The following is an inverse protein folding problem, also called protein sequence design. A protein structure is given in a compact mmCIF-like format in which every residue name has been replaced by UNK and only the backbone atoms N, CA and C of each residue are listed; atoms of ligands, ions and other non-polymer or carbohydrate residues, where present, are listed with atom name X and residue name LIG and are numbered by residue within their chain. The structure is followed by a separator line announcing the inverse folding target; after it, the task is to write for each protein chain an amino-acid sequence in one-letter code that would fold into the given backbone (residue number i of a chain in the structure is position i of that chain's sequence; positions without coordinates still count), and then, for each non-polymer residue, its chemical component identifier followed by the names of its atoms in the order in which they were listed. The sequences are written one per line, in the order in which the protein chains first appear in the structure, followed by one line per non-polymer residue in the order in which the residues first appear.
data_IF_152124561371
#
_entry.id   IF_152124561371
#
_cell.length_a   1.000
_cell.length_b   1.000
_cell.length_c   1.000
_cell.angle_alpha   90.00
_cell.angle_beta   90.00
_cell.angle_gamma   90.00
#
_symmetry.space_group_name_H-M   'P 1'
#
loop_
_entity.id
_entity.type
_entity.pdbx_description
1 polymer ?
#
# COMPACT_ATOMS: atom_id res chain seq x y z
N UNK A 1 -77.30 -14.10 -38.64
CA UNK A 1 -76.10 -14.63 -38.87
C UNK A 1 -75.56 -13.56 -38.05
N UNK A 2 -75.78 -14.14 -36.79
CA UNK A 2 -74.92 -13.74 -35.38
C UNK A 2 -73.33 -14.02 -35.22
N UNK A 3 -72.38 -13.41 -35.48
CA UNK A 3 -70.68 -13.51 -35.41
C UNK A 3 -70.63 -13.94 -33.58
N UNK A 4 -70.90 -15.11 -32.99
CA UNK A 4 -70.15 -15.07 -31.71
C UNK A 4 -68.48 -14.82 -31.19
N UNK A 5 -68.57 -13.12 -31.10
CA UNK A 5 -66.81 -12.96 -30.85
C UNK A 5 -66.77 -13.59 -29.48
N UNK A 6 -65.92 -14.38 -29.67
CA UNK A 6 -65.12 -15.38 -28.22
C UNK A 6 -64.13 -14.17 -27.63
N UNK A 7 -64.49 -13.24 -26.81
CA UNK A 7 -63.92 -12.32 -26.05
C UNK A 7 -63.02 -13.41 -24.66
N UNK A 8 -62.08 -14.06 -24.80
CA UNK A 8 -61.22 -14.85 -24.03
C UNK A 8 -61.27 -13.63 -22.62
N UNK A 9 -61.80 -13.67 -22.12
CA UNK A 9 -61.75 -12.76 -20.72
C UNK A 9 -60.33 -12.34 -20.41
N UNK A 10 -60.04 -11.58 -19.79
CA UNK A 10 -58.19 -11.55 -19.01
C UNK A 10 -57.94 -12.05 -18.13
N UNK A 11 -57.12 -12.82 -17.85
CA UNK A 11 -56.36 -13.90 -17.24
C UNK A 11 -56.38 -12.76 -15.90
N UNK A 12 -56.79 -13.59 -14.74
CA UNK A 12 -56.60 -12.90 -13.48
C UNK A 12 -55.24 -12.48 -13.06
N UNK A 13 -55.49 -11.38 -12.22
CA UNK A 13 -54.37 -10.39 -11.76
C UNK A 13 -53.11 -11.36 -11.41
N UNK A 14 -53.64 -12.25 -10.46
CA UNK A 14 -52.61 -13.38 -9.65
C UNK A 14 -51.91 -14.21 -10.86
N UNK A 15 -52.60 -14.49 -11.90
CA UNK A 15 -51.90 -15.56 -12.75
C UNK A 15 -50.64 -14.65 -13.70
N UNK A 16 -50.87 -13.34 -13.82
CA UNK A 16 -49.83 -12.00 -14.94
C UNK A 16 -48.97 -12.30 -13.62
N UNK A 17 -49.03 -12.44 -12.23
CA UNK A 17 -47.88 -11.41 -11.58
C UNK A 17 -46.89 -12.95 -11.41
N UNK A 18 -47.78 -14.03 -11.39
CA UNK A 18 -47.29 -15.23 -11.26
C UNK A 18 -46.00 -16.21 -12.69
N UNK A 19 -46.47 -15.33 -13.72
CA UNK A 19 -46.04 -15.55 -14.87
C UNK A 19 -45.07 -14.03 -15.72
N UNK A 20 -45.25 -13.11 -14.45
CA UNK A 20 -43.64 -12.44 -14.63
C UNK A 20 -42.57 -12.84 -13.60
N UNK A 21 -42.67 -13.25 -12.38
CA UNK A 21 -42.25 -13.92 -11.70
C UNK A 21 -41.19 -15.29 -12.06
N UNK A 22 -41.72 -15.52 -12.83
CA UNK A 22 -40.87 -16.93 -13.57
C UNK A 22 -39.47 -16.83 -14.11
N UNK A 23 -39.90 -15.58 -14.90
CA UNK A 23 -38.36 -15.34 -15.61
C UNK A 23 -37.63 -13.89 -14.58
N UNK A 24 -38.05 -14.41 -13.24
CA UNK A 24 -37.16 -12.81 -12.42
C UNK A 24 -36.44 -14.12 -11.67
N UNK A 25 -34.71 -13.91 -11.51
CA UNK A 25 -33.89 -14.34 -10.78
C UNK A 25 -33.61 -13.29 -9.47
N UNK A 26 -34.32 -13.67 -8.50
CA UNK A 26 -34.15 -12.59 -7.03
C UNK A 26 -33.02 -13.52 -6.42
N UNK A 27 -32.04 -13.13 -5.53
CA UNK A 27 -31.18 -13.71 -4.70
C UNK A 27 -29.51 -13.10 -4.99
N UNK A 28 -28.33 -13.97 -4.43
CA UNK A 28 -27.21 -13.70 -4.80
C UNK A 28 -26.76 -15.29 -5.54
N UNK A 29 -25.96 -15.08 -6.99
CA UNK A 29 -25.52 -16.17 -7.87
C UNK A 29 -23.51 -16.40 -7.59
N UNK A 30 -23.57 -17.32 -7.71
CA UNK A 30 -22.06 -17.33 -7.90
C UNK A 30 -21.64 -16.97 -9.08
N UNK A 31 -20.76 -15.99 -9.57
CA UNK A 31 -20.22 -15.49 -10.79
C UNK A 31 -18.34 -15.63 -10.63
N UNK A 32 -17.74 -16.38 -11.92
CA UNK A 32 -16.23 -15.75 -11.94
C UNK A 32 -15.93 -14.56 -13.12
N UNK A 33 -15.15 -13.56 -12.61
CA UNK A 33 -15.21 -12.41 -13.28
C UNK A 33 -14.24 -13.26 -14.74
N UNK A 34 -15.25 -12.35 -15.57
CA UNK A 34 -14.47 -12.73 -17.51
C UNK A 34 -13.75 -10.92 -17.99
N UNK A 35 -14.32 -10.32 -17.38
CA UNK A 35 -13.44 -9.00 -17.81
C UNK A 35 -13.82 -7.90 -16.73
N UNK A 36 -12.84 -6.99 -16.45
CA UNK A 36 -12.95 -6.19 -15.89
C UNK A 36 -12.51 -4.71 -16.40
N UNK A 37 -12.24 -4.69 -17.54
CA UNK A 37 -11.53 -3.34 -18.27
C UNK A 37 -13.17 -2.69 -18.93
N UNK A 38 -13.85 -2.06 -17.83
CA UNK A 38 -15.18 -0.98 -18.23
C UNK A 38 -14.80 -0.23 -19.20
N UNK A 39 -15.17 0.01 -20.00
CA UNK A 39 -15.11 1.21 -20.89
C UNK A 39 -15.66 2.50 -20.30
N UNK A 40 -16.73 2.85 -19.45
CA UNK A 40 -17.36 3.56 -19.11
C UNK A 40 -16.25 4.09 -17.31
N UNK A 41 -15.67 3.34 -17.57
CA UNK A 41 -14.64 3.39 -16.11
C UNK A 41 -15.75 4.02 -14.85
N UNK A 42 -16.75 3.25 -14.57
CA UNK A 42 -17.59 3.39 -13.40
C UNK A 42 -17.16 1.81 -12.26
N UNK A 43 -16.54 0.79 -12.52
CA UNK A 43 -16.48 0.31 -11.97
C UNK A 43 -17.24 -1.47 -12.24
N UNK A 44 -17.89 -1.71 -13.37
CA UNK A 44 -17.97 -2.52 -13.70
C UNK A 44 -17.38 -3.72 -14.26
N UNK A 45 -17.91 -4.96 -14.41
CA UNK A 45 -17.64 -6.05 -14.55
C UNK A 45 -18.18 -6.71 -15.39
N UNK A 46 -17.92 -8.44 -15.89
CA UNK A 46 -18.52 -8.85 -16.55
C UNK A 46 -18.14 -10.61 -15.78
N UNK A 47 -19.19 -10.97 -15.52
CA UNK A 47 -18.91 -12.42 -15.07
C UNK A 47 -19.66 -13.56 -15.65
N UNK A 48 -19.55 -14.71 -15.38
CA UNK A 48 -19.79 -16.35 -15.94
C UNK A 48 -20.50 -16.30 -14.52
N UNK A 49 -22.18 -16.81 -14.95
CA UNK A 49 -22.84 -16.72 -13.89
C UNK A 49 -23.08 -18.19 -14.75
N UNK A 50 -23.02 -19.60 -14.53
CA UNK A 50 -23.88 -21.02 -14.66
C UNK A 50 -25.16 -21.26 -14.45
N UNK A 51 -25.25 -20.73 -13.04
CA UNK A 51 -26.57 -20.61 -12.46
C UNK A 51 -27.93 -20.41 -12.96
N UNK A 52 -27.63 -19.02 -13.66
CA UNK A 52 -28.89 -18.49 -14.24
C UNK A 52 -28.58 -18.40 -15.45
N UNK A 53 -27.23 -17.81 -16.53
CA UNK A 53 -26.91 -17.48 -17.39
C UNK A 53 -26.38 -19.15 -18.57
N UNK A 54 -25.97 -19.93 -18.02
CA UNK A 54 -25.24 -20.96 -17.95
C UNK A 54 -23.58 -21.08 -18.74
N UNK A 55 -23.37 -20.76 -19.66
CA UNK A 55 -22.00 -20.20 -20.56
C UNK A 55 -21.63 -19.26 -21.12
N UNK A 56 -22.93 -18.04 -20.79
CA UNK A 56 -23.17 -17.01 -21.53
C UNK A 56 -22.82 -15.70 -20.69
N UNK A 57 -21.75 -15.17 -21.06
CA UNK A 57 -21.35 -14.28 -19.83
C UNK A 57 -22.34 -13.16 -19.82
N UNK A 58 -21.79 -12.62 -18.56
CA UNK A 58 -23.36 -11.65 -18.20
C UNK A 58 -23.11 -10.48 -18.70
N UNK A 59 -24.19 -9.44 -19.23
CA UNK A 59 -24.20 -7.83 -19.50
C UNK A 59 -22.88 -6.85 -18.45
N UNK A 60 -22.70 -5.68 -18.67
CA UNK A 60 -21.88 -5.24 -17.83
C UNK A 60 -22.43 -5.00 -16.55
N UNK A 61 -22.11 -5.47 -14.94
CA UNK A 61 -22.58 -5.57 -13.78
C UNK A 61 -22.10 -4.57 -13.20
N UNK A 62 -22.99 -3.62 -12.43
CA UNK A 62 -22.79 -2.45 -11.94
C UNK A 62 -22.09 -2.96 -10.31
N UNK A 63 -21.13 -1.91 -9.81
CA UNK A 63 -20.67 -2.38 -8.36
C UNK A 63 -22.04 -1.68 -7.29
N UNK A 64 -22.03 -2.95 -6.38
CA UNK A 64 -22.16 -2.45 -5.46
C UNK A 64 -21.24 -1.97 -4.65
N UNK A 65 -20.87 -0.57 -4.33
CA UNK A 65 -19.87 -0.56 -3.57
C UNK A 65 -20.21 0.10 -1.84
N UNK A 66 -19.36 -0.56 -1.12
CA UNK A 66 -19.76 0.06 0.19
C UNK A 66 -19.70 1.60 0.51
N UNK A 67 -19.05 2.01 -0.49
CA UNK A 67 -19.30 4.30 -0.59
C UNK A 67 -18.76 4.36 -1.86
N UNK A 68 -19.83 5.08 -2.54
CA UNK A 68 -19.70 5.81 -3.50
C UNK A 68 -20.01 7.40 -3.72
N UNK A 69 -19.30 8.26 -4.24
CA UNK A 69 -19.60 9.68 -4.55
C UNK A 69 -19.12 10.46 -5.40
N UNK A 70 -18.91 11.88 -5.90
CA UNK A 70 -19.01 12.24 -6.94
C UNK A 70 -17.41 12.47 -6.27
N UNK A 71 -16.05 11.49 -7.22
CA UNK A 71 -15.14 12.24 -6.86
C UNK A 71 -14.56 11.26 -5.41
N UNK A 72 -15.55 10.57 -4.95
CA UNK A 72 -14.87 9.69 -3.74
C UNK A 72 -15.34 8.37 -3.31
N UNK A 73 -14.72 7.39 -2.76
CA UNK A 73 -15.27 6.23 -2.37
C UNK A 73 -14.64 4.91 -2.52
N UNK A 74 -14.99 4.15 -2.32
CA UNK A 74 -13.82 2.49 -2.26
C UNK A 74 -13.90 2.13 -3.13
N UNK A 75 -12.73 1.61 -4.31
CA UNK A 75 -12.56 1.51 -5.40
C UNK A 75 -11.30 0.00 -5.89
N UNK A 76 -12.05 -0.75 -5.08
CA UNK A 76 -11.55 -2.20 -6.02
C UNK A 76 -12.05 -2.39 -6.69
N UNK A 77 -11.97 -3.31 -7.88
CA UNK A 77 -12.30 -3.96 -8.76
C UNK A 77 -11.78 -5.35 -8.91
N UNK A 78 -12.66 -6.71 -8.51
CA UNK A 78 -11.73 -7.98 -8.75
C UNK A 78 -11.00 -7.98 -9.69
N UNK A 79 -9.91 -9.23 -10.34
CA UNK A 79 -9.20 -9.44 -10.91
C UNK A 79 -9.89 -10.72 -11.94
N UNK A 80 -9.43 -10.81 -13.57
CA UNK A 80 -10.22 -12.19 -14.07
C UNK A 80 -9.78 -13.13 -13.29
N UNK A 81 -10.93 -13.75 -13.42
CA UNK A 81 -10.71 -15.51 -12.41
C UNK A 81 -11.54 -15.23 -11.50
N UNK A 82 -11.59 -13.74 -10.68
CA UNK A 82 -12.21 -13.86 -8.88
C UNK A 82 -13.23 -13.94 -8.88
N UNK A 83 -13.99 -15.06 -7.85
CA UNK A 83 -15.23 -15.12 -7.14
C UNK A 83 -16.41 -14.04 -7.04
N UNK A 84 -17.25 -13.60 -7.36
CA UNK A 84 -17.74 -12.52 -7.33
C UNK A 84 -19.52 -13.07 -7.28
N UNK A 85 -20.69 -11.94 -6.17
CA UNK A 85 -21.59 -12.74 -6.20
C UNK A 85 -22.54 -11.68 -7.06
N UNK A 86 -23.05 -12.25 -7.82
CA UNK A 86 -24.05 -11.16 -8.87
C UNK A 86 -24.89 -11.19 -8.31
N UNK A 87 -26.29 -9.82 -8.54
CA UNK A 87 -27.59 -9.95 -8.39
C UNK A 87 -28.16 -9.60 -9.47
N UNK A 88 -29.52 -9.46 -9.82
CA UNK A 88 -30.12 -9.11 -10.58
C UNK A 88 -31.07 -7.77 -10.51
N UNK A 89 -30.78 -6.70 -10.65
CA UNK A 89 -31.78 -5.59 -10.10
C UNK A 89 -33.28 -5.65 -10.69
N UNK A 90 -34.26 -5.78 -9.58
CA UNK A 90 -35.49 -6.38 -9.51
C UNK A 90 -35.82 -7.76 -10.24
N UNK A 91 -34.50 -8.71 -9.83
CA UNK A 91 -34.87 -9.98 -10.95
C UNK A 91 -34.33 -10.07 -12.09
N UNK A 92 -33.88 -9.01 -13.22
CA UNK A 92 -33.88 -8.62 -14.38
C UNK A 92 -32.60 -9.07 -14.89
N UNK A 93 -32.33 -10.34 -15.62
CA UNK A 93 -30.82 -10.94 -15.99
C UNK A 93 -30.08 -9.86 -17.06
N UNK A 94 -30.76 -8.98 -17.39
CA UNK A 94 -30.39 -7.56 -18.11
C UNK A 94 -29.89 -6.56 -17.69
N UNK A 95 -29.67 -6.61 -16.52
CA UNK A 95 -29.27 -5.50 -15.45
C UNK A 95 -28.47 -6.12 -13.99
N UNK A 96 -27.58 -6.85 -14.38
CA UNK A 96 -26.54 -7.70 -13.12
C UNK A 96 -25.87 -6.24 -12.45
N UNK A 97 -25.35 -6.69 -10.97
CA UNK A 97 -25.18 -6.11 -10.18
C UNK A 97 -24.18 -7.00 -9.18
N UNK A 98 -22.51 -6.60 -9.09
CA UNK A 98 -21.82 -7.55 -8.41
C UNK A 98 -21.87 -7.06 -7.25
N UNK A 99 -22.26 -7.35 -5.94
CA UNK A 99 -22.03 -7.01 -4.72
C UNK A 99 -21.16 -7.56 -3.75
N UNK A 100 -20.15 -7.87 -4.07
CA UNK A 100 -18.85 -8.06 -3.30
C UNK A 100 -18.25 -9.69 -4.13
N UNK A 101 -17.50 -9.93 -3.27
CA UNK A 101 -16.20 -11.22 -3.46
C UNK A 101 -16.59 -12.37 -2.91
N UNK A 102 -15.86 -13.89 -2.74
CA UNK A 102 -16.14 -14.80 -1.87
C UNK A 102 -14.73 -15.47 -2.82
N UNK A 103 -13.91 -16.15 -1.64
CA UNK A 103 -12.72 -16.74 -1.96
C UNK A 103 -13.23 -18.51 -2.24
N UNK A 104 -12.29 -19.21 -3.14
CA UNK A 104 -12.14 -20.69 -2.70
C UNK A 104 -11.05 -21.46 -2.23
N UNK A 105 -11.30 -22.44 -1.58
CA UNK A 105 -10.43 -23.01 -0.54
C UNK A 105 -8.95 -22.74 -1.36
N UNK A 106 -8.14 -22.19 -0.32
CA UNK A 106 -6.91 -21.35 -0.73
C UNK A 106 -6.37 -19.99 -1.36
N UNK A 107 -7.70 -19.16 -1.82
CA UNK A 107 -7.83 -18.44 -1.96
C UNK A 107 -7.80 -17.05 -1.15
N UNK A 108 -7.75 -17.64 0.27
CA UNK A 108 -7.67 -16.21 1.48
C UNK A 108 -6.36 -15.74 1.48
N UNK A 109 -6.16 -14.10 1.44
CA UNK A 109 -4.98 -13.59 1.62
C UNK A 109 -3.87 -14.06 2.23
N UNK A 110 -2.78 -14.09 1.64
CA UNK A 110 -1.11 -14.36 2.68
C UNK A 110 -0.88 -12.91 3.08
N UNK A 111 -0.08 -13.46 3.96
CA UNK A 111 0.93 -12.54 5.17
C UNK A 111 1.76 -12.51 4.32
N UNK A 112 3.03 -11.09 4.68
CA UNK A 112 4.05 -10.99 4.57
C UNK A 112 4.88 -12.50 4.51
N UNK A 113 4.75 -12.77 4.99
CA UNK A 113 5.53 -14.57 5.45
C UNK A 113 4.97 -15.54 4.66
N UNK A 114 3.82 -15.39 3.83
CA UNK A 114 3.45 -16.09 2.68
C UNK A 114 2.83 -16.94 3.46
N UNK A 115 1.94 -17.14 4.83
CA UNK A 115 0.92 -17.64 5.57
C UNK A 115 -0.38 -17.04 5.42
N UNK A 116 -1.50 -18.31 4.99
CA UNK A 116 -2.99 -17.73 5.10
C UNK A 116 -3.24 -17.04 6.44
N UNK A 117 -3.95 -15.76 6.17
CA UNK A 117 -4.21 -15.17 7.05
C UNK A 117 -4.88 -15.45 7.97
N UNK A 118 -5.12 -15.57 9.92
CA UNK A 118 -5.54 -16.11 10.41
C UNK A 118 -7.25 -14.71 10.53
N UNK A 119 -8.39 -15.38 11.69
CA UNK A 119 -9.40 -14.56 11.49
C UNK A 119 -8.53 -12.99 12.79
N UNK A 120 -7.62 -13.29 13.21
CA UNK A 120 -7.05 -11.97 13.90
C UNK A 120 -6.40 -11.19 13.27
N UNK A 121 -5.87 -10.98 12.11
CA UNK A 121 -5.59 -10.11 11.19
C UNK A 121 -6.44 -9.63 9.92
N UNK A 122 -6.50 -8.59 9.80
CA UNK A 122 -7.13 -8.17 8.82
C UNK A 122 -5.92 -7.48 7.47
N UNK A 123 -6.49 -8.11 6.48
CA UNK A 123 -5.26 -7.56 5.05
C UNK A 123 -5.98 -7.00 4.16
N UNK A 124 -6.05 -5.92 3.63
CA UNK A 124 -5.73 -5.53 1.94
C UNK A 124 -4.85 -5.74 1.39
N UNK A 125 -4.60 -7.03 0.05
CA UNK A 125 -4.10 -7.26 -0.20
C UNK A 125 -3.60 -7.76 -2.30
N UNK A 126 -3.19 -6.65 -2.88
CA UNK A 126 -3.38 -7.09 -4.10
C UNK A 126 -2.89 -7.70 -4.82
N UNK A 127 -3.03 -8.11 -6.13
CA UNK A 127 -2.34 -9.54 -6.74
C UNK A 127 -0.47 -9.70 -6.89
N UNK A 128 -0.31 -7.93 -6.60
CA UNK A 128 1.40 -8.17 -7.02
C UNK A 128 1.71 -8.37 -5.33
N UNK A 129 0.94 -8.54 -4.44
CA UNK A 129 1.33 -8.59 -3.00
C UNK A 129 1.46 -7.00 -2.48
N UNK A 130 1.08 -6.00 -3.30
CA UNK A 130 1.23 -4.81 -2.01
C UNK A 130 0.32 -5.05 -0.81
N UNK A 131 0.53 -4.49 0.08
CA UNK A 131 -0.19 -4.93 1.19
C UNK A 131 -0.56 -4.04 2.73
N UNK A 132 -1.81 -4.02 2.82
CA UNK A 132 -2.35 -3.62 4.27
C UNK A 132 -2.65 -4.42 5.31
N UNK A 133 -1.71 -4.32 6.26
CA UNK A 133 -2.19 -5.26 7.72
C UNK A 133 -2.33 -5.12 8.77
N UNK A 134 -3.45 -5.46 9.85
CA UNK A 134 -3.71 -4.95 10.81
C UNK A 134 -3.36 -6.51 11.61
N UNK A 135 -2.79 -6.52 12.46
CA UNK A 135 -2.85 -7.91 13.22
C UNK A 135 -2.79 -7.58 14.91
N UNK A 136 -3.70 -8.17 15.05
CA UNK A 136 -5.14 -7.85 16.33
C UNK A 136 -3.76 -8.31 17.77
N UNK A 137 -3.31 -9.44 17.39
CA UNK A 137 -2.71 -10.60 17.91
C UNK A 137 -1.18 -9.86 18.36
N UNK A 138 -0.48 -9.55 17.50
CA UNK A 138 0.82 -8.78 17.32
C UNK A 138 0.62 -7.41 17.88
N UNK A 139 -0.88 -6.84 18.09
CA UNK A 139 -0.53 -5.80 17.78
C UNK A 139 0.05 -4.86 16.69
N UNK A 140 0.04 -4.62 15.81
CA UNK A 140 0.61 -4.82 14.60
C UNK A 140 0.53 -3.89 13.49
N UNK A 141 0.72 -2.29 12.74
CA UNK A 141 -0.22 -1.91 11.54
C UNK A 141 1.25 -1.93 10.90
N UNK A 142 0.87 -2.80 9.43
CA UNK A 142 2.35 -2.54 8.53
C UNK A 142 1.60 -2.47 7.30
N UNK A 143 2.41 -1.68 6.39
CA UNK A 143 2.02 -1.43 5.22
C UNK A 143 3.23 -2.45 4.30
N UNK A 144 3.27 -3.33 3.53
CA UNK A 144 4.05 -3.74 2.68
C UNK A 144 4.35 -4.73 1.21
N UNK A 145 5.16 -4.73 0.74
CA UNK A 145 5.79 -5.51 -0.35
C UNK A 145 5.01 -6.86 0.22
N UNK A 146 5.17 -7.85 -1.19
CA UNK A 146 4.74 -8.77 -1.13
C UNK A 146 5.68 -10.25 0.01
N UNK A 147 6.69 -9.82 0.16
CA UNK A 147 8.00 -10.32 1.00
C UNK A 147 8.11 -9.71 2.41
N UNK A 148 7.57 -8.38 3.00
CA UNK A 148 8.26 -7.88 3.74
C UNK A 148 9.25 -7.24 3.34
N UNK A 149 10.07 -6.95 2.08
CA UNK A 149 11.25 -6.34 2.05
C UNK A 149 11.47 -4.88 2.51
N UNK A 150 10.61 -4.43 1.59
CA UNK A 150 10.26 -2.78 2.05
C UNK A 150 8.78 -3.03 2.31
N UNK A 151 8.81 -2.10 4.26
CA UNK A 151 7.97 -1.90 5.29
C UNK A 151 8.20 -0.87 5.65
N UNK A 152 6.68 -0.51 6.42
CA UNK A 152 6.74 0.83 7.38
C UNK A 152 5.88 -0.24 8.70
N UNK A 153 6.21 -0.25 9.56
CA UNK A 153 5.13 -0.84 10.71
C UNK A 153 5.12 0.43 12.10
N UNK A 154 4.16 -0.24 12.47
CA UNK A 154 4.11 0.58 13.95
C UNK A 154 3.51 -0.95 14.80
N UNK A 155 5.05 -0.56 15.79
CA UNK A 155 4.67 -2.42 16.69
C UNK A 155 4.35 -1.78 17.98
N UNK A 156 2.95 -2.10 18.36
CA UNK A 156 2.44 -1.13 19.54
C UNK A 156 2.75 -1.79 20.72
N UNK A 157 3.36 -3.13 21.02
CA UNK A 157 3.97 -3.52 22.12
C UNK A 157 5.18 -3.10 22.82
N UNK A 158 5.87 -3.07 21.52
CA UNK A 158 7.37 -2.78 21.37
C UNK A 158 7.71 -1.51 21.54
N UNK A 159 6.38 -0.24 21.26
CA UNK A 159 6.67 1.02 21.57
C UNK A 159 7.30 1.13 20.12
N UNK A 160 7.75 0.41 18.89
CA UNK A 160 8.69 0.77 17.77
C UNK A 160 7.63 1.24 16.20
N UNK A 161 8.64 2.01 15.84
CA UNK A 161 8.17 2.50 14.57
C UNK A 161 9.34 2.08 13.45
N UNK A 162 9.29 1.24 12.51
CA UNK A 162 9.64 0.77 11.83
C UNK A 162 9.62 1.53 10.18
N UNK A 163 10.61 1.57 9.78
CA UNK A 163 10.54 1.89 8.10
C UNK A 163 12.35 1.24 7.52
N UNK A 164 11.00 0.39 6.79
CA UNK A 164 12.79 -0.43 6.06
C UNK A 164 12.71 -0.23 4.60
N UNK A 165 13.90 -0.38 4.37
CA UNK A 165 14.01 -0.32 2.72
C UNK A 165 15.10 -0.80 1.92
N UNK A 166 15.14 -2.11 0.63
CA UNK A 166 16.42 -2.79 0.41
C UNK A 166 17.26 -1.94 0.05
N UNK A 167 17.06 -0.74 -0.85
CA UNK A 167 17.81 0.41 -1.21
C UNK A 167 18.15 2.06 -0.43
N UNK A 168 17.15 2.06 -0.30
CA UNK A 168 17.28 3.48 0.44
C UNK A 168 15.83 4.23 1.07
N UNK A 169 15.95 4.90 2.05
CA UNK A 169 14.29 5.81 2.40
C UNK A 169 15.28 6.85 2.02
N UNK A 170 14.27 7.33 1.28
CA UNK A 170 14.38 9.27 0.95
C UNK A 170 13.04 9.66 2.22
N UNK A 171 13.73 10.91 2.78
CA UNK A 171 13.05 11.97 3.59
C UNK A 171 13.32 13.38 3.04
N UNK A 172 12.27 13.95 2.63
CA UNK A 172 12.49 15.27 1.63
C UNK A 172 11.14 15.80 2.19
N UNK A 173 11.65 17.47 2.90
CA UNK A 173 11.04 18.51 3.41
C UNK A 173 11.70 19.46 3.58
N UNK A 174 10.84 20.62 3.89
CA UNK A 174 11.70 21.76 4.07
C UNK A 174 12.27 22.06 5.34
N UNK A 175 11.92 20.98 6.31
CA UNK A 175 12.77 21.26 7.62
C UNK A 175 12.34 19.56 8.11
N UNK A 176 13.37 19.17 8.36
CA UNK A 176 13.36 17.38 9.28
C UNK A 176 13.62 17.81 10.58
N UNK A 177 12.94 17.18 11.53
CA UNK A 177 13.36 17.64 12.93
C UNK A 177 13.51 15.68 13.57
N UNK A 178 14.21 15.41 14.33
CA UNK A 178 14.92 13.96 15.05
C UNK A 178 14.24 14.60 15.96
N UNK A 179 12.99 15.11 16.73
CA UNK A 179 12.78 14.56 18.05
C UNK A 179 11.55 16.23 18.16
N UNK A 180 10.51 16.09 18.44
CA UNK A 180 10.00 17.65 19.24
C UNK A 180 10.65 18.59 19.98
N UNK A 181 10.56 19.82 19.42
CA UNK A 181 11.07 20.99 19.48
C UNK A 181 13.03 20.61 19.54
N UNK A 182 13.42 20.09 19.03
CA UNK A 182 14.63 20.19 18.40
C UNK A 182 15.08 21.38 17.22
N UNK A 183 16.40 21.76 18.05
CA UNK A 183 16.20 23.53 17.37
C UNK A 183 18.05 23.25 16.80
N UNK A 184 19.11 22.06 17.22
CA UNK A 184 20.14 22.12 16.80
C UNK A 184 20.62 21.52 15.25
N UNK A 185 20.89 22.35 14.00
CA UNK A 185 21.36 21.84 12.97
C UNK A 185 22.10 20.41 12.98
N UNK A 186 21.87 19.50 11.90
CA UNK A 186 22.53 18.10 11.34
C UNK A 186 23.71 18.90 11.09
N UNK A 187 25.15 18.45 11.47
CA UNK A 187 25.64 18.43 10.91
C UNK A 187 26.67 17.75 9.62
N UNK A 188 26.79 18.70 8.68
CA UNK A 188 27.38 17.89 7.35
C UNK A 188 29.14 17.10 7.47
N UNK A 189 28.39 15.62 7.82
CA UNK A 189 29.89 15.01 8.43
C UNK A 189 31.26 14.85 7.52
N UNK A 190 31.02 15.15 6.16
CA UNK A 190 32.04 15.66 4.89
C UNK A 190 32.46 16.81 5.15
N UNK A 191 32.09 18.17 5.89
CA UNK A 191 32.18 19.24 5.37
C UNK A 191 33.10 19.21 7.04
N UNK A 192 32.50 18.81 8.30
CA UNK A 192 33.04 18.68 9.58
C UNK A 192 34.72 17.85 9.29
N UNK A 193 34.53 16.60 8.45
CA UNK A 193 35.94 16.20 8.81
C UNK A 193 37.04 16.43 7.55
N UNK A 194 36.34 17.73 6.56
CA UNK A 194 37.73 18.49 5.89
C UNK A 194 38.29 19.58 6.60
N UNK A 195 36.97 20.49 7.76
CA UNK A 195 37.52 20.77 8.55
C UNK A 195 38.62 20.74 9.66
N UNK A 196 38.30 19.48 10.20
CA UNK A 196 38.83 18.89 11.25
C UNK A 196 40.13 18.18 11.12
N UNK A 197 40.38 18.39 9.34
CA UNK A 197 41.50 17.43 8.91
C UNK A 197 42.45 19.22 8.77
N UNK A 198 42.32 20.43 8.24
CA UNK A 198 42.25 21.48 8.10
C UNK A 198 42.86 22.23 9.78
N UNK A 199 42.44 21.70 10.63
CA UNK A 199 42.89 22.17 12.10
C UNK A 199 44.32 21.08 12.53
N UNK A 200 44.34 19.97 11.72
CA UNK A 200 45.25 19.34 12.34
C UNK A 200 46.25 19.15 11.31
N UNK A 201 46.42 20.16 10.32
CA UNK A 201 47.35 20.28 9.34
C UNK A 201 47.82 21.86 9.70
N UNK A 202 47.05 22.51 10.26
CA UNK A 202 48.05 23.96 11.11
C UNK A 202 48.29 23.73 12.17
N UNK A 203 47.63 22.82 13.19
CA UNK A 203 48.46 22.53 14.26
C UNK A 203 49.85 22.02 14.20
N UNK A 204 49.99 20.60 13.50
CA UNK A 204 51.02 19.86 13.02
C UNK A 204 52.64 20.95 12.50
N UNK A 205 51.68 22.18 11.47
CA UNK A 205 52.56 22.80 10.79
C UNK A 205 52.90 24.02 11.06
N UNK A 206 52.38 24.89 12.71
CA UNK A 206 52.40 26.33 13.01
C UNK A 206 54.08 25.97 13.79
N UNK A 207 54.60 27.54 13.39
CA UNK A 207 56.18 27.61 13.92
C UNK A 207 55.81 28.90 14.81
N UNK A 208 56.55 28.69 15.60
CA UNK A 208 56.92 30.30 16.39
C UNK A 208 57.89 31.13 15.57
N UNK A 209 58.01 31.90 14.82
CA UNK A 209 59.05 32.74 14.73
C UNK A 209 59.43 33.69 15.56
N UNK A 210 60.90 34.06 15.53
CA UNK A 210 61.62 35.22 16.27
C UNK A 210 61.60 34.41 17.96
N UNK A 211 61.17 33.45 18.23
CA UNK A 211 61.29 32.44 19.48
C UNK A 211 62.41 31.50 19.68
N UNK A 212 63.55 32.10 20.54
CA UNK A 212 64.67 31.31 20.64
C UNK A 212 64.75 30.66 21.95
N UNK A 213 65.08 29.77 21.92
CA UNK A 213 65.91 28.97 23.58
C UNK A 213 67.36 29.56 23.57
N UNK A 214 67.85 29.73 24.79
CA UNK A 214 69.61 30.35 25.21
C UNK A 214 70.18 31.13 23.98
N UNK A 215 68.74 31.86 23.43
CA UNK A 215 69.61 32.91 23.12
C UNK A 215 70.34 32.66 21.51
N UNK A 216 69.72 31.83 20.79
CA UNK A 216 70.01 32.03 19.73
C UNK A 216 69.89 30.32 19.12
N UNK A 217 68.91 29.70 20.11
CA UNK A 217 68.30 28.08 19.09
C UNK A 217 66.99 28.64 18.55
N UNK A 218 66.67 28.44 17.14
CA UNK A 218 65.31 29.12 17.15
C UNK A 218 64.01 27.62 17.88
N UNK A 219 63.49 27.90 18.55
CA UNK A 219 61.98 27.49 19.13
C UNK A 219 61.16 27.06 18.00
N UNK A 220 61.43 25.56 17.14
CA UNK A 220 60.23 25.48 16.50
C UNK A 220 59.29 24.24 16.96
N UNK A 221 58.25 24.30 17.02
CA UNK A 221 57.27 23.14 17.98
C UNK A 221 57.50 22.10 17.36
N UNK A 222 58.70 21.33 18.44
CA UNK A 222 58.33 19.58 17.92
C UNK A 222 57.09 19.19 17.58
N UNK A 223 56.75 18.46 16.29
CA UNK A 223 55.38 17.69 16.22
C UNK A 223 55.38 17.17 17.36
N UNK A 224 54.07 16.86 17.99
CA UNK A 224 54.14 16.01 19.24
C UNK A 224 54.34 14.61 18.58
N UNK A 225 54.89 14.20 19.50
CA UNK A 225 54.83 12.39 19.16
C UNK A 225 54.10 11.61 20.44
N UNK A 226 53.10 10.52 20.00
CA UNK A 226 52.01 10.61 18.77
C UNK A 226 51.85 11.78 17.77
N UNK A 227 51.80 12.48 16.71
CA UNK A 227 51.57 13.19 15.79
C UNK A 227 49.75 12.80 16.05
N UNK A 228 49.06 13.86 15.79
CA UNK A 228 47.69 14.03 16.40
C UNK A 228 47.24 13.50 14.42
N UNK A 229 47.06 11.67 14.64
CA UNK A 229 46.40 11.19 13.08
C UNK A 229 45.02 12.57 12.42
N UNK A 230 45.03 12.33 11.05
CA UNK A 230 44.08 13.13 10.28
C UNK A 230 43.17 12.36 10.89
N UNK A 231 41.70 13.12 10.96
CA UNK A 231 40.44 12.94 11.28
C UNK A 231 40.05 11.72 9.81
N UNK A 232 39.17 10.73 10.14
CA UNK A 232 38.96 9.07 9.39
C UNK A 232 37.47 9.38 8.85
N UNK A 233 37.61 9.28 7.68
CA UNK A 233 36.20 9.04 7.22
C UNK A 233 35.28 7.82 8.09
N UNK A 234 35.71 6.72 8.94
CA UNK A 234 35.19 6.55 10.15
C UNK A 234 34.49 7.11 11.29
N UNK A 235 34.52 8.73 11.30
CA UNK A 235 34.03 9.60 11.90
C UNK A 235 32.44 10.03 11.56
N UNK A 236 32.43 9.51 10.21
CA UNK A 236 30.94 10.37 9.34
C UNK A 236 30.14 8.71 9.37
N UNK A 237 29.10 9.07 9.53
CA UNK A 237 27.63 7.90 9.22
C UNK A 237 27.88 7.84 7.53
N UNK A 238 28.06 6.69 7.19
CA UNK A 238 27.59 6.63 5.80
C UNK A 238 26.09 5.93 5.23
N UNK A 239 25.54 5.73 6.69
CA UNK A 239 23.97 5.76 6.54
C UNK A 239 23.36 6.94 6.95
N UNK A 240 23.27 7.73 7.09
CA UNK A 240 22.51 9.25 7.39
C UNK A 240 23.30 10.02 6.82
N UNK A 241 23.16 10.13 5.20
CA UNK A 241 23.13 11.53 4.40
C UNK A 241 21.93 12.31 4.73
N UNK A 242 22.84 13.89 5.00
CA UNK A 242 21.78 14.85 4.81
C UNK A 242 22.41 15.99 3.56
N UNK A 243 21.82 16.35 3.02
CA UNK A 243 22.19 17.44 1.99
C UNK A 243 22.41 19.14 2.47
#
# INVERSE_FOLDING_TARGET
MSENGNQTAPAPPALDALERDADRFYGKYRGIVTNNQDPLRIGRLQALVPEVLNEVMSGWALPCAPYAGTTSGFYAIPPIGAGVWIEFEAGDTSRPIWSGAWWATGEVPMDEHQTPSPPTRKILRTETGLMVSLDDLAQTITLSDALGINLMSVKVVQGTIEIRSAVRVVLEAPLIQHGQGATHPAVFGDLLLAYLNQLVALFNSHVHPGEVAAGFIPVTPMPPVPFFPPATPSLISIKNLVE
#
